data_IF_597613486847
#
_entry.id   IF_597613486847
#
_cell.length_a   1.000
_cell.length_b   1.000
_cell.length_c   1.000
_cell.angle_alpha   90.00
_cell.angle_beta   90.00
_cell.angle_gamma   90.00
#
_symmetry.space_group_name_H-M   'P 1'
#
loop_
_entity.id
_entity.type
_entity.pdbx_description
1 polymer ?
#
# COMPACT_ATOMS: atom_id res chain seq x y z
N UNK A 1 10.92 2.98 6.97
CA UNK A 1 10.28 3.62 5.84
C UNK A 1 9.98 2.36 5.09
N UNK A 2 8.58 2.06 4.42
CA UNK A 2 7.84 1.65 3.37
C UNK A 2 7.15 2.20 2.38
N UNK A 3 7.68 1.94 0.96
CA UNK A 3 6.95 2.17 0.00
C UNK A 3 6.74 1.33 -1.14
N UNK A 4 5.46 1.28 -1.60
CA UNK A 4 5.22 0.23 -2.30
C UNK A 4 4.14 0.58 -3.63
N UNK A 5 4.98 0.05 -4.92
CA UNK A 5 3.84 0.16 -6.50
C UNK A 5 2.41 -0.88 -6.26
N UNK A 6 1.79 -1.68 -5.09
CA UNK A 6 0.76 -2.34 -5.18
C UNK A 6 1.78 -4.08 -5.80
N UNK A 7 1.81 -4.18 -7.38
CA UNK A 7 2.40 -5.34 -7.89
C UNK A 7 3.25 -4.98 -8.52
N UNK A 8 4.57 -5.12 -8.07
CA UNK A 8 5.80 -5.24 -8.75
C UNK A 8 5.75 -3.81 -9.51
N UNK A 9 6.31 -3.70 -10.93
CA UNK A 9 6.09 -2.87 -12.08
C UNK A 9 4.60 -2.37 -12.25
N UNK A 10 3.97 -2.13 -11.04
CA UNK A 10 2.25 -1.91 -11.37
C UNK A 10 1.76 -2.35 -12.48
N UNK A 11 1.19 -0.74 -13.12
CA UNK A 11 0.72 -1.27 -14.57
C UNK A 11 1.18 -1.44 -15.74
N UNK A 12 2.57 -1.23 -15.14
CA UNK A 12 3.67 -1.44 -16.49
C UNK A 12 3.75 -0.23 -17.16
N UNK A 13 3.08 0.95 -17.18
CA UNK A 13 2.93 2.42 -17.80
C UNK A 13 4.00 3.32 -17.19
N UNK A 14 4.53 3.59 -17.96
CA UNK A 14 5.73 4.67 -17.46
C UNK A 14 5.07 5.99 -18.42
N UNK A 15 5.37 7.03 -17.35
CA UNK A 15 5.22 8.70 -17.38
C UNK A 15 6.55 8.59 -18.17
N UNK A 16 6.08 9.31 -19.95
CA UNK A 16 6.94 9.19 -20.93
C UNK A 16 8.15 10.64 -20.05
N UNK A 17 9.28 9.96 -20.76
CA UNK A 17 10.88 10.22 -20.90
C UNK A 17 11.16 10.15 -19.29
N UNK A 18 10.39 10.34 -18.19
CA UNK A 18 10.32 10.54 -16.45
C UNK A 18 11.30 8.67 -15.93
N UNK A 19 10.77 7.85 -16.40
CA UNK A 19 11.21 6.47 -15.81
C UNK A 19 10.34 5.99 -14.67
N UNK A 20 9.13 7.06 -14.59
CA UNK A 20 8.41 6.84 -13.42
C UNK A 20 6.97 5.76 -13.98
N UNK A 21 7.26 4.70 -13.13
CA UNK A 21 6.03 3.83 -12.71
C UNK A 21 4.75 3.96 -12.45
N UNK A 22 3.40 4.17 -12.50
CA UNK A 22 2.68 4.96 -12.26
C UNK A 22 1.84 3.45 -11.15
N UNK A 23 1.64 3.71 -9.94
CA UNK A 23 1.21 2.37 -8.90
C UNK A 23 -0.44 1.99 -8.72
N UNK A 24 -0.40 0.57 -9.11
CA UNK A 24 -1.77 0.03 -9.42
C UNK A 24 -2.38 0.27 -7.92
N UNK A 25 -2.38 0.66 -6.76
CA UNK A 25 -3.18 0.96 -5.86
C UNK A 25 -4.60 0.34 -6.41
N UNK A 26 -4.83 0.96 -7.10
CA UNK A 26 -6.93 1.61 -7.03
C UNK A 26 -7.34 -0.40 -7.77
N UNK A 27 -6.34 -1.18 -7.83
CA UNK A 27 -7.26 -2.87 -7.80
C UNK A 27 -7.18 -3.12 -6.64
N UNK A 28 -7.29 -2.39 -5.76
CA UNK A 28 -7.30 -2.30 -4.26
C UNK A 28 -9.27 -2.30 -4.14
N UNK A 29 -9.48 -1.51 -4.88
CA UNK A 29 -11.11 -1.12 -4.48
C UNK A 29 -12.13 -2.37 -5.21
N UNK A 30 -12.93 -2.63 -4.22
CA UNK A 30 -14.29 -3.46 -4.66
C UNK A 30 -15.38 -2.61 -5.44
N UNK A 31 -15.50 -3.29 -5.93
CA UNK A 31 -17.32 -2.85 -7.21
C UNK A 31 -18.25 -3.35 -6.24
N UNK A 32 -18.33 -4.25 -5.42
CA UNK A 32 -19.73 -4.48 -4.49
C UNK A 32 -20.02 -3.14 -4.07
N UNK A 33 -21.77 -3.27 -4.07
CA UNK A 33 -22.10 -1.87 -3.21
C UNK A 33 -22.55 -2.49 -2.14
N UNK A 34 -21.99 -1.66 -1.26
CA UNK A 34 -22.26 -1.93 0.50
C UNK A 34 -21.37 -2.17 0.59
N UNK A 35 -19.98 -2.48 0.47
CA UNK A 35 -19.17 -3.10 0.99
C UNK A 35 -18.46 -1.40 1.78
N UNK A 36 -17.70 -1.49 2.64
CA UNK A 36 -16.56 -0.01 3.15
C UNK A 36 -15.64 -0.06 1.95
N UNK A 37 -15.17 -0.31 0.81
CA UNK A 37 -14.31 -0.26 0.65
C UNK A 37 -14.56 0.03 -1.21
N UNK A 38 -15.95 0.10 -1.99
CA UNK A 38 -15.96 0.68 -2.85
C UNK A 38 -15.00 1.61 -3.75
N UNK A 39 -15.02 1.60 -5.07
CA UNK A 39 -14.28 2.49 -5.26
C UNK A 39 -15.49 4.00 -5.59
N UNK A 40 -14.82 4.80 -5.35
CA UNK A 40 -15.53 6.24 -5.64
C UNK A 40 -14.07 7.42 -5.71
N UNK A 41 -15.07 8.49 -6.28
CA UNK A 41 -13.82 9.70 -6.68
C UNK A 41 -13.29 10.06 -5.52
N UNK A 42 -12.20 10.63 -5.22
CA UNK A 42 -10.94 10.55 -4.53
C UNK A 42 -11.15 10.16 -3.31
N UNK A 43 -11.20 8.74 -3.38
CA UNK A 43 -11.18 7.98 -2.38
C UNK A 43 -9.90 7.56 -1.87
N UNK A 44 -9.59 7.03 -0.92
CA UNK A 44 -7.99 5.77 -1.12
C UNK A 44 -8.44 4.40 -0.79
N UNK A 45 -7.48 3.40 -1.91
CA UNK A 45 -8.30 1.79 -1.53
C UNK A 45 -7.40 1.71 -0.19
N UNK A 46 -8.08 0.75 0.14
CA UNK A 46 -7.91 -0.10 1.79
C UNK A 46 -6.09 -0.47 1.02
N UNK A 47 -5.15 -0.28 2.34
CA UNK A 47 -3.68 -0.15 1.92
C UNK A 47 -2.98 -1.01 2.76
N UNK A 48 -2.18 -2.10 2.14
CA UNK A 48 -1.37 -3.14 2.50
C UNK A 48 -0.25 -2.83 2.94
N UNK A 49 0.16 -1.14 3.35
CA UNK A 49 1.09 -0.89 4.16
C UNK A 49 0.98 -0.10 5.28
N UNK A 50 1.83 -1.24 5.64
CA UNK A 50 1.62 -1.01 7.82
C UNK A 50 2.63 -0.68 8.52
N UNK A 51 3.27 0.27 8.26
CA UNK A 51 4.73 0.54 9.31
C UNK A 51 4.24 0.43 10.89
N UNK A 52 5.17 -0.74 11.14
CA UNK A 52 5.60 -0.64 12.71
C UNK A 52 6.55 -0.17 13.44
N UNK A 53 6.10 -0.23 14.65
CA UNK A 53 7.43 0.46 15.33
C UNK A 53 7.38 0.22 16.77
N UNK A 54 8.56 -1.15 17.21
CA UNK A 54 8.24 -1.51 18.92
C UNK A 54 8.80 -0.52 19.44
N UNK A 55 8.42 -0.52 21.07
CA UNK A 55 8.70 -0.29 22.19
C UNK A 55 8.75 -1.10 23.24
N UNK A 56 9.86 -0.81 23.53
CA UNK A 56 9.55 -2.10 24.90
C UNK A 56 10.00 -1.41 26.35
N UNK A 57 9.06 -1.68 27.35
CA UNK A 57 9.51 -0.88 28.72
C UNK A 57 9.54 0.95 28.39
N UNK A 58 10.85 1.00 29.05
CA UNK A 58 11.12 2.71 28.87
C UNK A 58 11.90 2.87 27.74
N UNK A 59 12.15 1.97 27.08
CA UNK A 59 12.56 2.44 26.07
C UNK A 59 12.08 2.09 24.44
N UNK A 60 13.04 2.47 23.48
CA UNK A 60 12.17 3.04 22.05
C UNK A 60 13.38 1.56 21.26
N UNK A 61 12.68 0.30 20.89
CA UNK A 61 13.81 -0.28 20.32
C UNK A 61 13.66 0.08 18.66
N UNK A 62 12.92 0.64 18.00
CA UNK A 62 13.05 0.66 16.42
C UNK A 62 12.10 0.26 15.56
N UNK A 63 11.90 0.98 14.21
CA UNK A 63 11.03 0.42 13.09
C UNK A 63 11.00 -1.21 12.60
N UNK A 64 9.95 -1.72 12.80
CA UNK A 64 9.89 -3.38 11.97
C UNK A 64 8.89 -3.11 11.03
N UNK A 65 9.15 -3.77 9.89
CA UNK A 65 8.46 -4.43 8.81
C UNK A 65 8.37 -5.41 8.11
N UNK A 66 7.85 -5.99 7.96
CA UNK A 66 7.71 -7.23 6.90
C UNK A 66 7.13 -6.83 5.23
N UNK A 67 7.49 -7.35 3.97
CA UNK A 67 6.97 -6.88 3.11
C UNK A 67 6.29 -8.29 2.00
N UNK A 68 4.83 -8.30 1.62
CA UNK A 68 4.67 -9.21 1.59
C UNK A 68 3.46 -9.31 1.28
N UNK A 69 2.37 -7.68 0.90
CA UNK A 69 0.64 -7.65 0.69
C UNK A 69 0.09 -8.36 2.11
N UNK A 70 -0.89 -9.62 1.76
CA UNK A 70 -1.46 -9.97 2.71
C UNK A 70 -1.13 -11.19 3.42
N UNK A 71 0.25 -11.38 3.86
CA UNK A 71 1.67 -11.79 4.54
C UNK A 71 1.27 -11.44 6.20
N UNK A 72 1.13 -9.88 5.86
CA UNK A 72 1.22 -9.02 6.99
C UNK A 72 -0.12 -8.74 7.81
N UNK A 73 -0.55 -8.93 8.42
CA UNK A 73 -1.90 -8.98 9.42
C UNK A 73 -2.16 -7.41 9.12
#
# INVERSE_FOLDING_TARGET
>A
MIQYNFDGFAIAILVPQTGIARPNLASGFTLEFGHPNPITPAKRPFHLIIPSFLRWDNGTFGPMGVMGAPMHP
#
